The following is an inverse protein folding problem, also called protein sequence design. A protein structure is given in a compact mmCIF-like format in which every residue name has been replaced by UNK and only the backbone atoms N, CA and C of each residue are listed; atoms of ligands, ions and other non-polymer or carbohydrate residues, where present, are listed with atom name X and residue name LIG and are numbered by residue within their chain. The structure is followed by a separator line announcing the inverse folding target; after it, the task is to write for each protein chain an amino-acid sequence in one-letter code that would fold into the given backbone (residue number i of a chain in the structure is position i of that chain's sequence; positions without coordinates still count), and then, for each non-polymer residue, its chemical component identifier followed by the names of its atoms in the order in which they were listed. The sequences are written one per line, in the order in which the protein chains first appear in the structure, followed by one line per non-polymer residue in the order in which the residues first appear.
data_IF_826594788003
#
_entry.id   IF_826594788003
#
_cell.length_a   1.000
_cell.length_b   1.000
_cell.length_c   1.000
_cell.angle_alpha   90.00
_cell.angle_beta   90.00
_cell.angle_gamma   90.00
#
_symmetry.space_group_name_H-M   'P 1'
#
loop_
_entity.id
_entity.type
_entity.pdbx_description
1 polymer ?
#
# COMPACT_ATOMS: atom_id res chain seq x y z
N UNK A 1 9.89 -32.04 -15.35
CA UNK A 1 9.62 -30.25 -15.16
C UNK A 1 8.70 -29.95 -13.36
N UNK A 2 9.08 -29.01 -12.63
CA UNK A 2 8.47 -29.18 -12.23
C UNK A 2 6.84 -28.36 -11.67
N UNK A 3 5.95 -28.91 -12.02
CA UNK A 3 4.91 -28.22 -12.88
C UNK A 3 4.51 -27.30 -11.95
N UNK A 4 4.19 -26.35 -12.43
CA UNK A 4 3.56 -24.70 -11.68
C UNK A 4 2.24 -24.56 -12.50
N UNK A 5 1.45 -23.81 -11.55
CA UNK A 5 0.31 -23.09 -12.04
C UNK A 5 0.45 -21.66 -11.97
N UNK A 6 0.04 -21.17 -13.16
CA UNK A 6 0.58 -19.80 -13.78
C UNK A 6 -0.55 -18.68 -13.06
N UNK A 7 0.08 -17.41 -11.98
CA UNK A 7 -0.08 -16.75 -10.90
C UNK A 7 -0.44 -15.46 -11.85
N UNK A 8 -1.70 -15.09 -12.17
CA UNK A 8 -1.75 -14.12 -13.46
C UNK A 8 -2.63 -12.77 -12.30
N UNK A 9 -2.52 -11.60 -13.25
CA UNK A 9 -2.60 -10.51 -13.03
C UNK A 9 -3.66 -10.24 -12.11
N UNK A 10 -4.57 -10.93 -12.65
CA UNK A 10 -6.49 -10.67 -12.13
C UNK A 10 -6.02 -11.03 -10.66
N UNK A 11 -5.43 -12.18 -10.32
CA UNK A 11 -5.33 -13.12 -9.70
C UNK A 11 -4.65 -12.49 -8.36
N UNK A 12 -3.57 -11.93 -8.71
CA UNK A 12 -2.65 -11.30 -7.69
C UNK A 12 -3.28 -10.09 -7.13
N UNK A 13 -4.13 -8.88 -8.11
CA UNK A 13 -5.29 -7.74 -7.72
C UNK A 13 -5.96 -8.65 -6.28
N UNK A 14 -6.35 -9.32 -6.56
CA UNK A 14 -7.75 -9.87 -5.91
C UNK A 14 -6.80 -11.14 -4.60
N UNK A 15 -5.34 -11.18 -4.60
CA UNK A 15 -5.01 -11.72 -3.43
C UNK A 15 -5.18 -10.92 -2.22
N UNK A 16 -5.83 -11.04 -1.06
CA UNK A 16 -5.13 -10.31 -0.11
C UNK A 16 -4.06 -10.46 0.64
N UNK A 17 -3.13 -9.05 0.98
CA UNK A 17 -2.00 -9.09 1.53
C UNK A 17 -1.66 -10.10 2.82
N UNK A 18 -0.82 -10.77 2.91
CA UNK A 18 -0.68 -11.75 4.11
C UNK A 18 -0.28 -11.13 5.42
N UNK A 19 -0.85 -11.29 6.84
CA UNK A 19 -0.84 -10.72 7.47
C UNK A 19 1.04 -10.32 8.02
N UNK A 20 0.65 -9.37 8.66
CA UNK A 20 2.29 -9.10 9.29
C UNK A 20 3.05 -9.87 10.22
N UNK A 21 3.92 -10.56 10.33
CA UNK A 21 4.42 -11.81 11.60
C UNK A 21 4.93 -10.86 12.67
N UNK A 22 4.25 -10.05 13.29
CA UNK A 22 4.39 -9.27 14.08
C UNK A 22 5.17 -9.69 15.42
N UNK A 23 6.77 -9.35 15.86
CA UNK A 23 7.71 -9.50 17.12
C UNK A 23 6.89 -9.19 18.57
N UNK A 24 7.61 -10.02 19.05
CA UNK A 24 6.58 -10.13 20.89
C UNK A 24 7.60 -8.34 21.41
N UNK A 25 8.71 -8.59 21.10
CA UNK A 25 9.37 -6.63 20.54
C UNK A 25 8.78 -5.86 19.47
N UNK A 26 8.42 -4.61 19.85
CA UNK A 26 7.87 -3.81 18.74
C UNK A 26 7.81 -2.68 19.14
N UNK A 27 7.73 -1.39 18.12
CA UNK A 27 7.90 -0.08 18.23
C UNK A 27 6.60 0.31 19.66
N UNK A 28 6.98 1.01 20.46
CA UNK A 28 5.80 1.27 21.10
C UNK A 28 5.17 2.98 20.77
N UNK A 29 6.48 3.67 20.73
CA UNK A 29 6.20 5.35 20.99
C UNK A 29 5.41 5.63 19.49
N UNK A 30 4.22 6.67 19.28
CA UNK A 30 3.91 7.01 17.99
C UNK A 30 4.61 7.87 17.38
N UNK A 31 4.75 7.72 16.04
CA UNK A 31 5.36 8.63 15.36
C UNK A 31 4.91 9.93 15.39
N UNK A 32 3.53 10.02 14.99
CA UNK A 32 3.50 11.58 15.22
C UNK A 32 3.63 12.64 15.81
N UNK A 33 3.60 13.58 14.92
CA UNK A 33 4.87 15.08 14.84
C UNK A 33 3.78 15.98 15.43
N UNK A 34 3.63 17.35 16.60
CA UNK A 34 2.68 18.27 16.47
C UNK A 34 2.32 19.10 15.00
N UNK A 35 2.82 18.34 13.87
CA UNK A 35 2.08 18.86 12.27
C UNK A 35 1.12 18.91 12.15
N UNK A 36 0.68 19.76 11.52
CA UNK A 36 -1.03 19.47 11.24
C UNK A 36 -1.39 19.75 9.67
N UNK A 37 -2.04 18.90 8.68
CA UNK A 37 -2.09 19.10 7.14
C UNK A 37 -2.92 20.68 7.15
N UNK A 38 -2.74 21.52 6.74
CA UNK A 38 -3.01 23.22 6.46
C UNK A 38 -4.12 22.86 5.09
N UNK A 39 -4.16 21.89 4.54
CA UNK A 39 -5.25 21.91 2.31
C UNK A 39 -6.15 21.75 3.45
N UNK A 40 -7.50 21.74 1.84
CA UNK A 40 -8.65 21.34 2.33
C UNK A 40 -8.57 19.82 2.11
N UNK A 41 -9.60 19.35 2.92
CA UNK A 41 -9.59 17.57 2.97
C UNK A 41 -11.19 17.72 2.74
N UNK A 42 -11.23 17.18 1.21
CA UNK A 42 -11.86 16.69 0.55
C UNK A 42 -12.87 15.00 0.46
N UNK A 43 -13.81 14.98 0.75
CA UNK A 43 -14.09 13.53 0.48
C UNK A 43 -14.03 12.86 -0.75
N UNK A 44 -13.50 11.56 -1.06
CA UNK A 44 -13.43 10.99 -2.14
C UNK A 44 -14.59 10.09 -2.69
N UNK A 45 -15.57 10.83 -2.90
CA UNK A 45 -17.26 10.17 -2.74
C UNK A 45 -16.95 9.14 -3.60
N UNK A 46 -16.13 8.73 -4.43
CA UNK A 46 -16.67 8.00 -5.92
C UNK A 46 -15.19 6.91 -5.83
N UNK A 47 -14.67 6.97 -4.94
CA UNK A 47 -13.02 6.71 -4.85
C UNK A 47 -13.45 4.64 -5.16
N UNK A 48 -13.89 3.68 -4.64
CA UNK A 48 -14.82 2.40 -4.76
C UNK A 48 -15.17 2.95 -6.33
N UNK A 49 -16.01 3.27 -6.73
CA UNK A 49 -16.17 3.13 -7.95
C UNK A 49 -15.20 3.53 -9.03
N UNK A 50 -14.66 4.68 -8.79
CA UNK A 50 -13.26 4.88 -9.96
C UNK A 50 -12.47 3.50 -9.90
N UNK A 51 -12.02 3.13 -8.49
CA UNK A 51 -11.00 1.88 -8.37
C UNK A 51 -11.75 1.26 -9.21
N UNK A 52 -13.18 0.10 -9.18
CA UNK A 52 -13.39 -0.89 -10.00
C UNK A 52 -13.61 -0.32 -11.33
N UNK A 53 -13.68 0.74 -11.88
CA UNK A 53 -13.65 1.21 -12.92
C UNK A 53 -12.32 1.00 -14.08
N UNK A 54 -11.71 1.62 -12.74
CA UNK A 54 -9.78 1.33 -13.53
C UNK A 54 -9.36 -0.04 -13.65
N UNK A 55 -9.92 -0.94 -12.74
CA UNK A 55 -9.97 -2.49 -12.44
C UNK A 55 -10.11 -2.51 -13.79
N UNK A 56 -11.57 -2.50 -14.30
CA UNK A 56 -12.31 -3.24 -15.43
C UNK A 56 -11.59 -2.99 -16.75
N UNK A 57 -11.27 -1.58 -16.91
CA UNK A 57 -10.38 -0.41 -17.66
C UNK A 57 -8.78 -1.50 -18.62
N UNK A 58 -8.35 -1.93 -17.34
CA UNK A 58 -7.04 -2.76 -17.16
C UNK A 58 -7.56 -4.23 -18.20
N UNK A 59 -8.56 -4.01 -18.60
CA UNK A 59 -8.71 -5.32 -19.42
C UNK A 59 -8.61 -6.57 -19.36
N UNK A 60 -8.19 -6.93 -18.16
CA UNK A 60 -7.49 -8.44 -17.73
C UNK A 60 -8.35 -9.67 -18.01
N UNK A 61 -8.63 -9.95 -19.35
CA UNK A 61 -9.50 -11.17 -20.35
C UNK A 61 -8.59 -12.26 -19.91
N UNK A 62 -9.60 -13.56 -20.04
CA UNK A 62 -8.71 -14.55 -19.13
C UNK A 62 -7.78 -14.48 -18.05
N UNK A 63 -8.13 -13.49 -17.06
CA UNK A 63 -7.07 -13.17 -15.96
C UNK A 63 -6.17 -12.29 -16.04
N UNK A 64 -5.45 -12.01 -17.41
CA UNK A 64 -4.21 -11.38 -17.69
C UNK A 64 -2.90 -11.79 -17.86
N UNK A 65 -2.53 -11.04 -17.84
CA UNK A 65 -0.97 -11.20 -17.83
C UNK A 65 -0.22 -12.48 -16.79
N UNK A 66 0.82 -13.74 -17.28
CA UNK A 66 1.09 -14.34 -16.48
C UNK A 66 2.04 -13.63 -15.50
N UNK A 67 2.33 -13.07 -14.44
CA UNK A 67 3.63 -12.56 -13.45
C UNK A 67 4.37 -13.41 -13.23
N UNK A 68 3.84 -14.48 -13.19
CA UNK A 68 4.92 -15.89 -12.35
C UNK A 68 4.44 -17.07 -12.82
N UNK A 69 4.88 -18.12 -11.69
CA UNK A 69 3.91 -19.32 -11.24
C UNK A 69 4.56 -19.65 -9.85
N UNK A 70 3.52 -20.18 -9.17
CA UNK A 70 3.50 -21.18 -8.17
C UNK A 70 3.56 -22.87 -8.36
N UNK A 71 3.99 -23.28 -6.91
CA UNK A 71 4.39 -25.07 -6.96
C UNK A 71 2.56 -25.47 -7.01
N UNK A 72 2.32 -26.84 -7.80
CA UNK A 72 1.05 -27.24 -7.16
C UNK A 72 1.05 -27.91 -6.20
N UNK A 73 2.44 -28.42 -5.27
CA UNK A 73 2.55 -29.51 -4.81
C UNK A 73 2.54 -28.89 -3.11
N UNK A 74 3.31 -28.37 -2.77
CA UNK A 74 3.06 -27.39 -1.80
C UNK A 74 3.28 -25.87 -2.44
N UNK A 75 2.99 -25.14 -1.39
CA UNK A 75 3.01 -23.40 -0.92
C UNK A 75 4.81 -23.53 -1.19
N UNK A 76 5.58 -22.68 -1.50
CA UNK A 76 6.68 -22.33 -1.60
C UNK A 76 7.00 -21.69 -0.12
N UNK A 77 7.95 -21.77 0.43
CA UNK A 77 8.42 -20.92 1.54
C UNK A 77 8.52 -19.93 2.02
N UNK A 78 8.79 -18.93 0.42
CA UNK A 78 8.58 -17.59 -0.20
C UNK A 78 7.44 -17.28 0.19
N UNK A 79 6.11 -17.97 -0.10
CA UNK A 79 5.03 -17.78 -0.31
C UNK A 79 4.18 -17.68 1.36
N UNK A 80 4.91 -18.11 2.46
CA UNK A 80 4.46 -17.87 3.80
C UNK A 80 5.64 -16.79 4.69
N UNK A 81 4.75 -15.70 5.47
CA UNK A 81 5.81 -14.85 6.11
C UNK A 81 6.71 -15.43 6.72
N UNK A 82 8.06 -15.21 6.33
CA UNK A 82 9.54 -15.49 6.81
C UNK A 82 9.69 -14.78 8.43
N UNK A 83 9.28 -13.24 7.55
CA UNK A 83 9.77 -12.09 8.07
C UNK A 83 9.47 -11.34 9.53
N UNK A 84 9.79 -11.45 10.54
CA UNK A 84 9.41 -10.84 11.90
C UNK A 84 9.30 -9.46 11.89
N UNK A 85 7.99 -8.86 12.20
CA UNK A 85 8.60 -7.37 11.88
C UNK A 85 8.34 -7.06 13.54
N UNK A 86 9.10 -6.16 13.82
CA UNK A 86 8.95 -5.35 14.78
C UNK A 86 8.68 -3.65 14.63
N UNK A 87 9.37 -3.22 13.65
CA UNK A 87 9.21 -1.59 13.40
C UNK A 87 8.97 -0.84 12.35
N UNK A 88 8.85 0.42 12.32
CA UNK A 88 8.44 0.89 10.76
C UNK A 88 9.29 0.25 9.20
N UNK A 89 10.63 0.12 9.87
CA UNK A 89 11.36 0.31 8.86
C UNK A 89 11.23 -1.41 8.17
N UNK A 90 10.88 -2.42 8.82
CA UNK A 90 10.18 -3.64 8.74
C UNK A 90 8.69 -3.74 7.87
N UNK A 91 8.34 -2.81 8.54
CA UNK A 91 6.44 -2.96 7.45
C UNK A 91 6.72 -1.89 6.22
N UNK A 92 7.56 -0.64 6.17
CA UNK A 92 8.03 -0.51 5.00
C UNK A 92 8.87 -1.30 4.07
N UNK A 93 9.44 -2.64 4.27
CA UNK A 93 9.89 -3.75 3.81
C UNK A 93 8.86 -4.78 2.94
N UNK A 94 7.93 -4.95 4.15
CA UNK A 94 7.17 -5.87 4.01
C UNK A 94 6.21 -5.31 2.47
N UNK A 95 5.83 -4.09 2.69
CA UNK A 95 4.81 -3.19 1.90
C UNK A 95 5.16 -2.88 0.63
N UNK A 96 6.90 -2.91 0.55
CA UNK A 96 7.40 -2.75 -0.83
C UNK A 96 7.65 -4.15 -1.35
N UNK A 97 7.75 -5.15 -0.40
CA UNK A 97 7.68 -6.34 -1.17
C UNK A 97 6.39 -7.36 -2.12
N UNK A 98 5.42 -6.70 -1.21
CA UNK A 98 4.43 -7.29 -1.25
C UNK A 98 3.16 -6.78 -2.05
N UNK A 99 3.39 -5.40 -1.92
CA UNK A 99 2.29 -4.07 -2.61
C UNK A 99 2.85 -3.79 -3.70
N UNK A 100 3.61 -3.24 -3.31
CA UNK A 100 4.80 -1.92 -4.78
C UNK A 100 5.02 -2.95 -5.61
N UNK A 101 5.84 -4.13 -5.49
CA UNK A 101 6.50 -4.91 -6.30
C UNK A 101 5.36 -5.66 -7.65
N UNK A 102 4.42 -6.00 -6.75
CA UNK A 102 3.34 -6.73 -7.71
C UNK A 102 2.29 -6.18 -8.22
N UNK A 103 1.94 -4.83 -7.83
CA UNK A 103 1.27 -3.83 -8.34
C UNK A 103 2.29 -3.05 -9.56
N UNK A 104 3.89 -2.87 -9.28
CA UNK A 104 4.38 -2.68 -10.65
C UNK A 104 4.57 -3.19 -11.73
N UNK A 105 4.42 -4.63 -11.31
CA UNK A 105 4.47 -5.66 -12.29
C UNK A 105 3.33 -5.77 -13.02
N UNK A 106 2.32 -5.51 -12.21
CA UNK A 106 0.85 -5.74 -12.90
C UNK A 106 0.68 -4.42 -13.86
N UNK A 107 1.11 -3.35 -13.82
CA UNK A 107 1.36 -2.10 -14.24
C UNK A 107 2.27 -2.45 -15.85
N UNK A 108 3.39 -2.79 -15.14
CA UNK A 108 4.40 -3.03 -16.61
C UNK A 108 3.70 -4.09 -17.62
N UNK A 109 2.59 -5.29 -17.01
CA UNK A 109 2.39 -6.11 -17.80
C UNK A 109 1.07 -5.54 -18.95
N UNK A 110 0.72 -4.80 -18.29
CA UNK A 110 -0.82 -3.76 -19.08
C UNK A 110 -0.12 -2.62 -19.35
N UNK A 111 1.07 -2.44 -19.73
CA UNK A 111 1.51 -1.34 -20.47
C UNK A 111 1.43 -0.23 -19.61
N UNK A 112 1.32 -0.21 -18.60
CA UNK A 112 1.76 1.16 -17.65
C UNK A 112 3.24 1.03 -17.50
N UNK A 113 3.78 2.73 -17.87
CA UNK A 113 4.73 2.83 -17.49
C UNK A 113 4.74 3.16 -16.06
N UNK A 114 4.20 3.04 -15.16
CA UNK A 114 4.18 4.00 -13.70
C UNK A 114 4.81 2.64 -12.89
N UNK A 115 5.46 3.31 -12.14
CA UNK A 115 6.16 2.11 -10.87
C UNK A 115 5.86 2.74 -9.30
N UNK A 116 6.07 1.91 -8.89
CA UNK A 116 6.37 2.33 -7.21
C UNK A 116 8.08 2.82 -6.96
N UNK A 117 8.18 3.27 -5.92
CA UNK A 117 9.92 3.65 -6.06
C UNK A 117 10.06 4.27 -4.75
N UNK A 118 11.22 4.64 -4.81
CA UNK A 118 11.41 5.63 -3.57
C UNK A 118 11.57 6.73 -4.00
N UNK A 119 11.55 7.76 -3.22
CA UNK A 119 11.04 9.12 -3.19
C UNK A 119 12.69 9.91 -3.95
N UNK A 120 13.90 9.41 -3.85
CA UNK A 120 15.15 9.68 -3.71
C UNK A 120 15.50 8.99 -5.64
N UNK A 121 14.81 8.25 -5.57
CA UNK A 121 15.09 7.36 -7.59
C UNK A 121 13.95 8.81 -8.22
N UNK A 122 12.99 9.45 -7.88
CA UNK A 122 12.59 10.40 -8.90
C UNK A 122 13.37 11.86 -9.11
N UNK A 123 12.71 12.36 -10.30
CA UNK A 123 13.38 13.98 -10.57
C UNK A 123 12.53 14.67 -10.06
N UNK A 124 11.83 14.79 -9.42
CA UNK A 124 11.19 15.63 -8.33
C UNK A 124 12.33 16.55 -7.66
N UNK A 125 12.56 17.90 -6.77
CA UNK A 125 13.07 17.96 -5.88
C UNK A 125 11.95 19.04 -5.40
N UNK A 126 10.44 19.23 -5.23
CA UNK A 126 9.78 20.16 -4.96
C UNK A 126 9.58 20.14 -3.15
N UNK A 127 9.74 18.68 -2.77
CA UNK A 127 9.17 18.36 -1.62
C UNK A 127 10.67 18.46 -0.72
N UNK A 128 10.49 20.00 0.12
CA UNK A 128 11.62 20.24 1.06
C UNK A 128 12.16 19.48 1.88
N UNK A 129 12.95 18.86 1.67
CA UNK A 129 13.61 18.09 2.70
C UNK A 129 12.97 16.91 3.03
N UNK A 130 11.97 16.69 2.92
CA UNK A 130 11.43 15.50 3.00
C UNK A 130 11.19 14.65 2.01
N UNK A 131 11.35 13.05 2.33
CA UNK A 131 11.68 11.99 1.89
C UNK A 131 10.20 11.08 2.28
N UNK A 132 9.12 11.31 1.09
CA UNK A 132 8.03 9.95 1.46
C UNK A 132 8.65 8.65 1.59
N UNK A 133 8.14 7.44 2.84
CA UNK A 133 8.34 5.79 2.92
C UNK A 133 8.43 5.10 1.36
N UNK A 134 7.01 5.93 0.53
CA UNK A 134 6.75 5.28 -1.17
C UNK A 134 6.60 6.56 -1.90
N UNK A 135 6.75 6.45 -3.02
CA UNK A 135 6.39 6.94 -4.03
C UNK A 135 5.85 5.93 -5.00
N UNK A 136 4.59 7.20 -6.40
CA UNK A 136 4.57 6.16 -7.62
C UNK A 136 5.24 7.32 -8.09
N UNK A 137 5.96 6.58 -9.73
CA UNK A 137 6.40 7.87 -10.72
C UNK A 137 5.72 7.04 -11.58
N UNK A 138 6.47 8.52 -12.64
CA UNK A 138 6.18 7.83 -14.31
C UNK A 138 7.34 7.35 -14.82
N UNK A 139 7.02 7.14 -16.28
CA UNK A 139 8.28 6.72 -17.22
C UNK A 139 9.79 8.05 -17.23
N UNK A 140 9.14 9.05 -16.86
CA UNK A 140 10.27 10.14 -16.78
C UNK A 140 10.77 10.57 -15.69
N UNK A 141 10.47 9.54 -13.97
CA UNK A 141 10.84 9.32 -12.75
C UNK A 141 10.06 10.91 -12.37
N UNK A 142 9.19 11.48 -12.73
CA UNK A 142 8.35 12.33 -12.07
C UNK A 142 7.19 11.95 -11.02
N UNK A 143 7.77 12.77 -10.24
CA UNK A 143 6.56 11.79 -9.03
C UNK A 143 5.07 11.95 -9.53
N UNK A 144 4.45 11.24 -9.21
CA UNK A 144 2.70 11.23 -9.62
C UNK A 144 2.03 11.37 -7.93
N UNK A 145 2.77 10.43 -7.06
CA UNK A 145 1.78 10.39 -6.03
C UNK A 145 3.21 9.82 -4.83
N UNK A 146 2.50 10.77 -3.26
CA UNK A 146 3.36 9.62 -2.12
C UNK A 146 2.67 9.45 -1.15
N UNK A 147 3.22 8.53 -0.16
CA UNK A 147 2.78 8.01 0.38
C UNK A 147 3.57 7.61 1.70
N UNK A 148 3.75 7.66 3.12
CA UNK A 148 3.81 7.12 4.21
C UNK A 148 3.34 6.27 4.88
N UNK A 149 4.47 4.90 5.31
CA UNK A 149 3.75 3.95 6.06
C UNK A 149 4.15 3.81 7.65
N UNK A 150 3.28 3.73 8.47
CA UNK A 150 3.33 3.24 9.95
C UNK A 150 3.05 1.98 10.22
N UNK A 151 3.37 1.95 11.57
CA UNK A 151 3.41 0.76 12.38
C UNK A 151 1.71 0.35 12.48
N UNK A 152 1.29 -0.48 11.94
CA UNK A 152 -0.39 -0.85 12.20
C UNK A 152 -0.26 -1.10 14.44
N UNK A 153 0.07 -1.46 14.92
CA UNK A 153 -0.20 -1.90 15.85
C UNK A 153 0.17 -0.49 16.76
N UNK A 154 -0.12 0.44 16.61
CA UNK A 154 0.12 1.93 16.93
C UNK A 154 -1.78 2.48 17.51
N UNK A 155 -2.26 2.33 17.84
CA UNK A 155 -4.02 3.19 18.25
C UNK A 155 -3.78 4.86 17.15
N UNK A 156 -2.96 5.43 17.40
CA UNK A 156 -2.66 6.55 17.30
C UNK A 156 -2.62 6.47 15.21
N UNK A 157 -2.13 6.04 15.14
CA UNK A 157 -2.07 5.56 13.45
C UNK A 157 -3.35 5.35 12.77
N UNK A 158 -4.52 4.71 13.64
CA UNK A 158 -5.40 4.44 12.79
C UNK A 158 -6.28 5.34 11.87
N UNK A 159 -6.31 5.70 10.36
CA UNK A 159 -7.10 6.60 10.38
C UNK A 159 -8.30 6.62 10.17
N UNK A 160 -9.22 5.16 10.40
CA UNK A 160 -10.62 4.62 10.56
C UNK A 160 -10.93 5.47 12.04
N UNK A 161 -9.80 5.59 12.83
CA UNK A 161 -10.83 6.49 14.17
C UNK A 161 -10.75 7.63 13.62
N UNK A 162 -9.42 8.37 13.12
CA UNK A 162 -9.27 9.62 12.97
C UNK A 162 -9.84 10.22 11.84
N UNK A 163 -10.78 9.65 10.94
CA UNK A 163 -11.86 10.32 10.38
C UNK A 163 -12.74 10.45 10.79
N UNK A 164 -13.21 10.14 11.58
CA UNK A 164 -14.42 10.68 13.23
C UNK A 164 -14.05 11.87 13.51
N UNK A 165 -13.09 12.41 13.29
CA UNK A 165 -12.25 13.92 14.03
C UNK A 165 -11.59 14.60 12.70
N UNK A 166 -11.77 15.69 12.41
CA UNK A 166 -11.53 16.59 11.24
C UNK A 166 -9.84 16.48 12.02
N UNK A 167 -9.46 16.94 13.02
CA UNK A 167 -8.46 17.73 13.62
C UNK A 167 -7.58 16.49 13.87
N UNK A 168 -7.90 15.32 14.18
CA UNK A 168 -7.39 14.12 14.41
C UNK A 168 -6.30 13.51 13.22
N UNK A 169 -7.78 13.68 11.93
CA UNK A 169 -7.73 13.63 10.35
C UNK A 169 -6.37 14.53 9.99
N UNK A 170 -6.55 15.47 10.44
CA UNK A 170 -5.47 16.52 9.69
C UNK A 170 -4.13 16.15 10.33
N UNK A 171 -4.07 16.05 11.94
CA UNK A 171 -2.61 15.68 12.56
C UNK A 171 -1.94 14.32 12.10
N UNK A 172 -2.88 13.16 11.61
CA UNK A 172 -2.15 12.28 10.72
C UNK A 172 -1.85 12.63 9.79
N UNK A 173 -2.03 13.22 8.55
CA UNK A 173 -1.96 13.82 7.60
C UNK A 173 -0.86 14.73 7.39
N UNK A 174 -0.86 15.36 8.90
CA UNK A 174 -0.08 16.48 8.90
C UNK A 174 1.50 16.15 9.07
N UNK A 175 1.78 14.78 9.06
CA UNK A 175 2.99 13.96 8.61
C UNK A 175 3.34 14.20 6.94
N UNK A 176 2.46 14.52 6.23
CA UNK A 176 2.04 14.64 4.73
C UNK A 176 2.23 15.96 4.21
N UNK A 177 3.02 16.79 3.59
CA UNK A 177 2.77 17.94 3.18
C UNK A 177 3.56 18.40 1.25
N UNK A 178 2.96 18.95 0.60
CA UNK A 178 1.60 18.91 -0.33
C UNK A 178 2.44 18.11 -1.81
N UNK A 179 1.43 17.20 -2.16
CA UNK A 179 1.46 16.67 -3.44
C UNK A 179 0.60 15.70 -3.73
N UNK A 180 -0.66 15.55 -4.35
CA UNK A 180 -1.23 14.86 -4.82
C UNK A 180 -1.27 13.36 -4.37
N UNK A 181 -1.68 13.67 -2.16
CA UNK A 181 -1.65 12.37 -1.40
C UNK A 181 -2.72 11.55 -1.72
N UNK A 182 -2.21 10.20 -2.02
CA UNK A 182 -2.92 9.17 -1.45
C UNK A 182 -2.22 9.04 0.07
N UNK A 183 -3.72 8.99 1.03
CA UNK A 183 -3.41 8.63 2.56
C UNK A 183 -2.64 7.48 2.86
N UNK A 184 -2.22 7.76 4.12
CA UNK A 184 -1.72 6.28 4.97
C UNK A 184 -1.83 5.11 4.42
N UNK A 185 -0.83 4.52 3.91
CA UNK A 185 -1.72 3.32 2.77
C UNK A 185 -1.34 2.00 4.01
N UNK A 186 -1.15 2.10 5.24
CA UNK A 186 -0.87 1.17 6.23
C UNK A 186 -2.59 1.09 6.18
N UNK A 187 -3.70 1.59 5.81
CA UNK A 187 -5.10 1.06 6.35
C UNK A 187 -5.70 0.40 4.82
N UNK A 188 -4.75 0.55 3.77
CA UNK A 188 -5.35 -0.53 2.66
C UNK A 188 -4.93 -1.80 2.36
N UNK A 189 -4.04 -1.82 3.54
CA UNK A 189 -3.51 -3.30 4.23
C UNK A 189 -4.03 -3.91 5.11
N UNK A 190 -5.00 -3.42 5.91
CA UNK A 190 -5.84 -3.98 6.83
C UNK A 190 -7.46 -4.27 6.24
N UNK A 191 -7.78 -2.82 5.23
CA UNK A 191 -9.10 -3.53 4.37
C UNK A 191 -8.73 -4.50 3.11
N UNK A 192 -7.63 -4.88 3.56
CA UNK A 192 -7.19 -6.16 2.29
C UNK A 192 -7.33 -7.43 2.76
N UNK A 193 -7.35 -7.43 4.30
CA UNK A 193 -7.20 -8.27 5.12
C UNK A 193 -8.01 -8.73 6.11
N UNK A 194 -10.00 -8.93 5.84
CA UNK A 194 -11.32 -8.72 6.68
C UNK A 194 -11.10 -9.98 7.90
N UNK A 195 -9.97 -10.70 8.11
CA UNK A 195 -9.85 -11.55 8.95
C UNK A 195 -9.68 -11.30 10.37
N UNK A 196 -9.80 -10.50 10.93
CA UNK A 196 -9.94 -10.14 12.53
C UNK A 196 -11.43 -8.91 12.55
N UNK A 197 -12.01 -10.10 12.85
CA UNK A 197 -13.29 -9.54 13.75
C UNK A 197 -13.73 -7.81 13.75
N UNK A 198 -14.47 -7.43 13.12
CA UNK A 198 -15.97 -7.38 13.60
C UNK A 198 -16.96 -6.89 12.69
N UNK A 199 -17.98 -7.25 12.50
CA UNK A 199 -19.51 -7.27 12.00
C UNK A 199 -20.08 -5.48 12.66
N UNK A 200 -21.20 -5.06 12.52
CA UNK A 200 -22.34 -4.89 12.99
C UNK A 200 -23.34 -5.54 11.25
N UNK A 201 -24.29 -6.50 11.72
CA UNK A 201 -25.55 -6.60 10.83
C UNK A 201 -26.41 -5.70 11.54
N UNK A 202 -27.15 -4.97 10.63
CA UNK A 202 -28.27 -3.79 10.45
C UNK A 202 -27.57 -3.17 11.31
#
# INVERSE_FOLDING_TARGET
MPSGIAKRAQQVIKECLPDLNVGINKTKPHALHPETYIGPLVPWNDFEKEARQHLVALSLGNGGPVLGFRSIEKPALLAIEQFVVGDEMGVQGRFTERLSQAMTAILAATGSRTRFGDYKATSDRCIRGKVPDVVIMDHNNLLRAGGELKTPWINQHNLESACRDDHDLRRLLGMHKPGRIVGNITDLWNKANPSSTCLPRI
#
